data_IF_943717066851
#
_entry.id   IF_943717066851
#
_cell.length_a   1.000
_cell.length_b   1.000
_cell.length_c   1.000
_cell.angle_alpha   90.00
_cell.angle_beta   90.00
_cell.angle_gamma   90.00
#
_symmetry.space_group_name_H-M   'P 1'
#
loop_
_entity.id
_entity.type
_entity.pdbx_description
1 polymer ?
#
# COMPACT_ATOMS: atom_id res chain seq x y z
N UNK A 1 16.63 16.63 0.88
CA UNK A 1 15.17 17.38 0.41
C UNK A 1 14.01 16.39 -0.22
N UNK A 2 13.25 15.77 0.57
CA UNK A 2 11.88 14.94 -0.35
C UNK A 2 11.24 15.66 -0.46
N UNK A 3 11.00 15.13 -2.27
CA UNK A 3 9.99 15.97 -2.78
C UNK A 3 8.81 14.96 -2.62
N UNK A 4 7.42 15.37 -1.60
CA UNK A 4 6.47 14.86 -2.02
C UNK A 4 5.71 14.55 -3.29
N UNK A 5 5.95 13.97 -3.82
CA UNK A 5 5.18 13.59 -5.19
C UNK A 5 3.04 13.43 -4.94
N UNK A 6 2.96 14.58 -5.20
CA UNK A 6 1.72 14.82 -4.92
C UNK A 6 0.68 13.63 -5.75
N UNK A 7 0.14 12.65 -5.66
CA UNK A 7 -0.34 11.52 -5.96
C UNK A 7 -1.84 12.12 -6.58
N UNK A 8 -1.72 12.44 -7.82
CA UNK A 8 -3.13 13.59 -8.66
C UNK A 8 -3.49 12.15 -8.79
N UNK A 9 -4.94 11.56 -8.92
CA UNK A 9 -5.48 10.60 -9.26
C UNK A 9 -6.01 11.15 -10.48
N UNK A 10 -5.59 10.71 -11.87
CA UNK A 10 -6.15 10.63 -13.08
C UNK A 10 -7.50 9.71 -13.05
N UNK A 11 -8.58 10.29 -13.33
CA UNK A 11 -9.81 9.54 -13.41
C UNK A 11 -10.28 9.32 -15.30
N UNK A 12 -9.47 9.94 -15.68
CA UNK A 12 -9.22 9.86 -17.21
C UNK A 12 -8.50 8.78 -18.14
N UNK A 13 -7.40 8.37 -17.32
CA UNK A 13 -6.17 7.65 -17.62
C UNK A 13 -6.24 6.52 -16.86
N UNK A 14 -7.08 6.02 -16.44
CA UNK A 14 -7.03 4.56 -15.50
C UNK A 14 -6.26 3.24 -16.91
N UNK A 15 -5.21 3.44 -15.85
CA UNK A 15 -4.08 2.30 -16.74
C UNK A 15 -4.14 1.17 -16.48
N UNK A 16 -4.13 -0.20 -16.92
CA UNK A 16 -4.08 -1.48 -16.50
C UNK A 16 -2.68 -2.03 -15.64
N UNK A 17 -3.23 -2.22 -14.42
CA UNK A 17 -1.58 -3.10 -13.94
C UNK A 17 -1.19 -4.04 -14.23
N UNK A 18 -0.12 -3.71 -14.26
CA UNK A 18 1.15 -4.78 -15.12
C UNK A 18 0.64 -5.84 -14.62
N UNK A 19 0.75 -7.10 -15.45
CA UNK A 19 -0.11 -8.27 -15.12
C UNK A 19 0.72 -8.89 -13.58
N UNK A 20 2.28 -8.33 -14.24
CA UNK A 20 3.62 -8.95 -12.98
C UNK A 20 3.10 -8.81 -11.46
N UNK A 21 2.59 -7.01 -11.59
CA UNK A 21 2.39 -6.75 -10.22
C UNK A 21 1.00 -7.31 -9.51
N UNK A 22 0.17 -7.46 -10.48
CA UNK A 22 -0.92 -8.21 -9.88
C UNK A 22 -1.19 -9.11 -8.45
N UNK A 23 -0.53 -10.16 -8.80
CA UNK A 23 -0.02 -11.07 -7.89
C UNK A 23 0.36 -10.54 -6.79
N UNK A 24 1.56 -9.79 -6.58
CA UNK A 24 2.32 -8.75 -5.51
C UNK A 24 1.24 -8.23 -4.71
N UNK A 25 0.55 -7.50 -5.34
CA UNK A 25 -0.62 -6.28 -4.63
C UNK A 25 -1.68 -7.07 -4.16
N UNK A 26 -2.25 -8.32 -4.37
CA UNK A 26 -2.98 -8.96 -3.89
C UNK A 26 -2.76 -9.75 -2.29
N UNK A 27 -1.87 -9.96 -2.57
CA UNK A 27 -1.04 -10.27 -1.18
C UNK A 27 -0.56 -9.20 -0.40
N UNK A 28 0.05 -7.88 -0.92
CA UNK A 28 0.04 -7.10 0.18
C UNK A 28 -1.48 -6.87 0.60
N UNK A 29 -2.46 -6.11 -0.14
CA UNK A 29 -3.73 -6.16 0.28
C UNK A 29 -4.28 -7.09 1.44
N UNK A 30 -4.22 -8.53 1.19
CA UNK A 30 -4.36 -9.47 2.09
C UNK A 30 -3.97 -9.17 3.29
N UNK A 31 -2.56 -8.92 3.59
CA UNK A 31 -1.69 -8.14 5.03
C UNK A 31 -2.11 -7.18 5.66
N UNK A 32 -2.19 -6.51 4.66
CA UNK A 32 -3.19 -5.20 5.10
C UNK A 32 -4.63 -5.12 5.81
N UNK A 33 -5.77 -5.78 5.07
CA UNK A 33 -7.20 -6.76 5.81
C UNK A 33 -6.93 -7.11 7.13
N UNK A 34 -5.34 -7.86 7.11
CA UNK A 34 -5.67 -8.24 8.48
C UNK A 34 -4.76 -7.44 9.21
N UNK A 35 -4.77 -6.51 9.22
CA UNK A 35 -4.02 -5.51 10.38
C UNK A 35 -2.08 -5.60 9.78
N UNK A 36 -1.58 -6.06 9.18
CA UNK A 36 -0.77 -6.09 8.92
C UNK A 36 0.00 -5.34 7.80
N UNK A 37 0.36 -4.10 8.28
CA UNK A 37 0.35 -2.93 7.58
C UNK A 37 1.51 -2.51 7.60
N UNK A 38 2.94 -3.39 8.47
CA UNK A 38 4.42 -3.12 8.40
C UNK A 38 4.48 -4.59 7.13
N UNK A 39 3.88 -5.27 6.80
CA UNK A 39 4.10 -6.54 5.79
C UNK A 39 5.17 -6.99 6.84
N UNK A 40 5.19 -7.77 7.92
CA UNK A 40 6.07 -7.89 8.72
C UNK A 40 6.67 -9.65 8.37
N UNK A 41 5.37 -10.18 7.84
CA UNK A 41 5.34 -11.72 7.42
C UNK A 41 5.83 -12.06 5.97
N UNK A 42 6.82 -10.85 5.53
CA UNK A 42 7.25 -10.40 4.08
C UNK A 42 6.31 -10.67 2.62
N UNK A 43 6.39 -10.40 1.78
CA UNK A 43 5.67 -10.52 0.57
C UNK A 43 6.91 -10.23 -0.61
N UNK A 44 6.84 -11.20 -1.47
CA UNK A 44 8.17 -11.52 -2.36
C UNK A 44 7.93 -10.33 -2.97
N UNK A 45 9.30 -10.21 -3.18
CA UNK A 45 9.27 -8.32 -3.99
C UNK A 45 8.82 -7.31 -3.72
N UNK A 46 8.85 -7.22 -2.14
CA UNK A 46 8.40 -6.46 -1.57
C UNK A 46 9.11 -6.09 -0.20
N UNK A 47 9.83 -4.54 0.15
CA UNK A 47 10.94 -4.43 1.50
C UNK A 47 9.19 -4.26 2.43
N UNK A 48 9.38 -5.17 3.96
CA UNK A 48 8.91 -4.55 5.21
C UNK A 48 8.60 -3.11 5.27
N UNK A 49 7.55 -2.77 5.75
CA UNK A 49 7.55 -1.30 5.84
C UNK A 49 7.79 -0.56 6.98
N UNK A 50 8.60 0.46 7.64
CA UNK A 50 9.12 1.28 8.15
C UNK A 50 8.07 1.17 9.53
N UNK A 51 8.01 0.93 10.55
CA UNK A 51 7.10 1.26 12.16
C UNK A 51 6.50 2.18 11.69
N UNK A 52 7.61 3.17 11.36
CA UNK A 52 6.48 4.72 11.58
C UNK A 52 5.44 4.84 10.65
N UNK A 53 5.51 4.45 9.42
CA UNK A 53 4.87 4.87 8.21
C UNK A 53 3.91 3.33 8.33
N UNK A 54 3.80 2.66 9.10
CA UNK A 54 3.00 1.27 9.48
C UNK A 54 1.77 1.58 9.86
N UNK A 55 2.41 2.32 11.19
CA UNK A 55 1.11 3.01 12.12
C UNK A 55 0.63 4.19 11.67
N UNK A 56 0.68 5.14 10.40
CA UNK A 56 0.09 5.91 9.66
C UNK A 56 -0.32 5.16 8.32
N UNK A 57 -0.48 4.17 8.42
CA UNK A 57 -1.09 3.61 7.35
C UNK A 57 -2.51 2.94 7.81
N UNK A 58 -1.96 2.48 9.04
CA UNK A 58 -3.21 1.89 10.20
C UNK A 58 -3.89 2.94 10.35
N UNK A 59 -3.85 4.19 11.04
CA UNK A 59 -4.65 5.24 10.93
C UNK A 59 -5.49 6.06 10.15
N UNK A 60 -4.61 5.86 9.25
CA UNK A 60 -5.04 6.68 7.79
C UNK A 60 -6.39 5.76 7.19
N UNK A 61 -6.37 4.73 7.14
CA UNK A 61 -7.30 3.11 6.74
C UNK A 61 -8.70 3.42 8.26
N UNK A 62 -8.00 3.52 9.25
CA UNK A 62 -9.65 3.46 9.93
C UNK A 62 -10.63 4.94 9.98
N UNK A 63 -9.74 6.20 9.34
CA UNK A 63 -10.53 7.39 8.82
C UNK A 63 -11.27 7.56 7.78
N UNK A 64 -10.84 6.20 6.94
CA UNK A 64 -11.43 6.26 5.56
C UNK A 64 -12.40 5.44 5.53
N UNK A 65 -13.32 4.58 6.66
CA UNK A 65 -14.15 4.12 7.19
C UNK A 65 -15.36 4.37 7.66
N UNK A 66 -15.18 5.51 8.04
CA UNK A 66 -16.26 6.60 8.84
C UNK A 66 -17.00 7.54 7.71
#
# INVERSE_FOLDING_TARGET
MIIEQLAIKDEESAHPIASNWRPIFREVVKFFAKGDFALSKGVSGVAPVDPDIASQNRESGIMANH
#
